data_IF_747486814985
#
_entry.id   IF_747486814985
#
_cell.length_a   1.000
_cell.length_b   1.000
_cell.length_c   1.000
_cell.angle_alpha   90.00
_cell.angle_beta   90.00
_cell.angle_gamma   90.00
#
_symmetry.space_group_name_H-M   'P 1'
#
loop_
_entity.id
_entity.type
_entity.pdbx_description
1 polymer ?
#
# COMPACT_ATOMS: atom_id res chain seq x y z
N UNK A 1 -14.12 -8.14 9.91
CA UNK A 1 -13.97 -8.95 9.48
C UNK A 1 -13.28 -7.54 8.10
N UNK A 2 -13.85 -6.03 8.05
CA UNK A 2 -12.87 -5.22 7.34
C UNK A 2 -11.35 -5.22 7.36
N UNK A 3 -10.68 -5.06 8.98
CA UNK A 3 -8.96 -5.15 8.66
C UNK A 3 -8.89 -6.36 8.76
N UNK A 4 -9.17 -7.17 8.43
CA UNK A 4 -8.34 -8.60 7.77
C UNK A 4 -8.38 -8.25 6.43
N UNK A 5 -9.56 -7.73 5.47
CA UNK A 5 -9.63 -7.26 4.24
C UNK A 5 -8.85 -6.40 3.79
N UNK A 6 -8.22 -5.14 4.81
CA UNK A 6 -7.43 -3.91 4.10
C UNK A 6 -6.32 -4.84 4.31
N UNK A 7 -5.58 -5.86 5.21
CA UNK A 7 -5.07 -6.12 5.53
C UNK A 7 -4.26 -7.44 4.40
N UNK A 8 -5.19 -7.71 4.15
CA UNK A 8 -5.14 -8.61 2.12
C UNK A 8 -4.49 -7.85 1.07
N UNK A 9 -5.31 -6.49 1.38
CA UNK A 9 -5.07 -5.18 0.16
C UNK A 9 -3.97 -4.89 0.18
N UNK A 10 -3.10 -4.39 1.78
CA UNK A 10 -1.83 -3.94 1.82
C UNK A 10 -0.79 -4.89 1.54
N UNK A 11 -1.30 -6.45 1.69
CA UNK A 11 0.05 -7.60 1.48
C UNK A 11 -0.02 -7.60 -0.30
N UNK A 12 -1.49 -7.71 -0.78
CA UNK A 12 -1.58 -7.98 -2.21
C UNK A 12 -0.37 -6.44 -2.82
N UNK A 13 -0.21 -5.36 -2.52
CA UNK A 13 0.30 -3.96 -2.61
C UNK A 13 1.77 -4.25 -2.53
N UNK A 14 2.25 -4.63 -1.35
CA UNK A 14 3.54 -5.02 -0.69
C UNK A 14 4.25 -6.10 -1.49
N UNK A 15 3.39 -6.91 -1.99
CA UNK A 15 4.21 -8.48 -3.19
C UNK A 15 4.60 -8.45 -4.06
N UNK A 16 3.85 -6.62 -4.63
CA UNK A 16 3.90 -6.24 -6.15
C UNK A 16 5.37 -5.91 -6.26
N UNK A 17 6.39 -5.25 -5.42
CA UNK A 17 7.51 -4.49 -5.39
C UNK A 17 8.59 -6.04 -5.64
N UNK A 18 8.27 -7.27 -4.77
CA UNK A 18 8.92 -8.24 -4.35
C UNK A 18 8.82 -9.38 -5.43
N UNK A 19 7.81 -9.14 -6.38
CA UNK A 19 7.78 -9.89 -7.37
C UNK A 19 8.45 -9.30 -8.90
N UNK A 20 8.48 -7.88 -8.49
CA UNK A 20 9.29 -7.45 -9.72
C UNK A 20 10.41 -7.47 -9.50
N UNK A 21 11.15 -8.12 -8.12
CA UNK A 21 12.48 -8.19 -7.85
C UNK A 21 12.82 -9.52 -8.44
N UNK A 22 11.80 -10.70 -8.12
CA UNK A 22 11.99 -12.23 -8.36
C UNK A 22 11.88 -11.70 -9.87
N UNK A 23 11.40 -11.29 -10.99
CA UNK A 23 11.61 -11.40 -12.35
C UNK A 23 13.22 -11.04 -12.67
N UNK A 24 13.18 -9.80 -12.13
CA UNK A 24 14.44 -9.30 -12.49
C UNK A 24 15.80 -10.01 -12.29
N UNK A 25 15.45 -10.64 -10.88
CA UNK A 25 17.07 -11.47 -10.04
C UNK A 25 16.85 -13.04 -11.15
N UNK A 26 15.98 -13.07 -10.84
CA UNK A 26 15.89 -14.75 -10.75
C UNK A 26 15.29 -15.13 -12.15
N UNK A 27 14.29 -15.01 -12.75
CA UNK A 27 13.72 -15.15 -14.15
C UNK A 27 14.42 -14.48 -15.41
N UNK A 28 14.66 -13.45 -14.99
CA UNK A 28 15.76 -12.58 -16.53
C UNK A 28 14.48 -12.10 -17.08
N UNK A 29 13.60 -11.80 -16.93
CA UNK A 29 12.14 -11.68 -17.37
C UNK A 29 12.08 -12.74 -19.13
N UNK A 30 12.38 -13.31 -18.59
CA UNK A 30 12.37 -14.94 -20.08
C UNK A 30 10.71 -15.71 -20.15
N UNK A 31 10.48 -15.52 -18.65
CA UNK A 31 9.19 -15.87 -18.42
C UNK A 31 7.67 -15.22 -18.99
N UNK A 32 7.44 -15.49 -20.19
CA UNK A 32 5.89 -14.68 -20.84
C UNK A 32 4.62 -14.74 -19.96
N UNK A 33 4.51 -15.69 -19.14
CA UNK A 33 3.18 -15.90 -18.29
C UNK A 33 3.31 -14.88 -17.34
N UNK A 34 4.90 -15.36 -16.43
CA UNK A 34 4.85 -13.96 -15.63
C UNK A 34 5.15 -12.68 -15.60
N UNK A 35 5.68 -12.33 -16.93
CA UNK A 35 6.02 -11.35 -17.28
C UNK A 35 3.88 -10.46 -17.36
N UNK A 36 3.01 -11.49 -18.23
CA UNK A 36 1.97 -10.95 -18.30
C UNK A 36 1.15 -10.25 -16.96
N UNK A 37 1.54 -11.61 -15.90
CA UNK A 37 1.15 -11.27 -14.76
C UNK A 37 1.65 -10.00 -14.11
N UNK A 38 2.90 -9.44 -14.29
CA UNK A 38 3.26 -8.58 -13.44
C UNK A 38 2.61 -7.37 -14.59
N UNK A 39 2.31 -7.16 -16.02
CA UNK A 39 1.54 -6.60 -16.73
C UNK A 39 0.12 -6.01 -15.87
N UNK A 40 -0.33 -6.93 -15.90
CA UNK A 40 -2.09 -7.16 -15.40
C UNK A 40 -1.68 -6.30 -13.86
N UNK A 41 -0.76 -7.00 -12.76
CA UNK A 41 -0.35 -6.70 -11.67
C UNK A 41 -0.16 -4.89 -11.62
N UNK A 42 0.40 -4.76 -12.43
CA UNK A 42 0.94 -2.80 -12.44
C UNK A 42 -0.53 -2.08 -12.81
N UNK A 43 -0.75 -2.84 -14.02
CA UNK A 43 -2.67 -1.67 -13.62
C UNK A 43 -3.35 -2.36 -12.85
N UNK A 44 -3.51 -3.42 -11.75
CA UNK A 44 -4.53 -3.28 -11.00
C UNK A 44 -3.69 -2.66 -9.46
N UNK A 45 -2.70 -2.31 -9.67
CA UNK A 45 -2.06 -2.01 -8.29
C UNK A 45 -2.45 -0.61 -7.93
N UNK A 46 -2.67 0.45 -8.64
CA UNK A 46 -3.52 1.84 -8.45
C UNK A 46 -4.75 1.76 -7.66
N UNK A 47 -5.22 0.82 -8.36
CA UNK A 47 -7.09 0.31 -7.75
C UNK A 47 -6.77 -0.25 -6.60
N UNK A 48 -6.01 -1.50 -6.41
CA UNK A 48 -6.29 -2.06 -5.13
C UNK A 48 -5.94 -0.84 -4.03
N UNK A 49 -4.46 0.02 -3.99
CA UNK A 49 -4.33 0.86 -3.39
C UNK A 49 -5.32 1.75 -2.98
N UNK A 50 -6.17 2.17 -3.80
CA UNK A 50 -7.49 3.32 -3.75
C UNK A 50 -8.44 2.32 -3.53
N UNK A 51 -8.89 1.22 -3.54
CA UNK A 51 -9.76 0.55 -2.79
C UNK A 51 -8.91 0.16 -0.98
N UNK A 52 -8.04 0.31 -0.96
CA UNK A 52 -7.30 0.02 0.83
C UNK A 52 -7.27 1.30 1.26
N UNK A 53 -7.54 2.48 1.07
CA UNK A 53 -7.63 3.70 1.38
C UNK A 53 -9.27 4.14 1.78
N UNK A 54 -9.87 3.28 0.57
CA UNK A 54 -11.24 3.91 0.64
C UNK A 54 -12.17 2.79 2.09
N UNK A 55 -11.70 1.79 1.94
CA UNK A 55 -11.94 0.46 3.31
C UNK A 55 -11.06 0.47 4.22
N UNK A 56 -9.54 1.06 4.21
CA UNK A 56 -9.25 1.99 5.44
C UNK A 56 -10.20 3.13 6.14
N UNK A 57 -10.69 3.90 5.42
CA UNK A 57 -11.41 5.24 6.06
C UNK A 57 -12.86 4.69 6.87
N UNK A 58 -13.42 3.98 5.86
CA UNK A 58 -14.54 2.93 6.60
C UNK A 58 -14.49 1.89 7.66
N UNK A 59 -13.31 1.19 7.73
CA UNK A 59 -13.12 0.75 8.68
C UNK A 59 -12.58 1.59 10.03
N UNK A 60 -12.08 2.96 10.09
CA UNK A 60 -12.00 3.85 11.11
C UNK A 60 -13.15 4.24 11.09
N UNK A 61 -14.06 5.01 10.31
CA UNK A 61 -15.18 5.57 10.79
C UNK A 61 -16.23 4.53 11.65
N UNK A 62 -16.04 2.97 11.46
CA UNK A 62 -16.89 1.98 12.03
C UNK A 62 -16.48 1.93 13.00
N UNK A 63 -14.92 1.98 13.72
CA UNK A 63 -14.29 1.92 14.53
C UNK A 63 -14.81 2.46 15.66
N UNK A 64 -14.83 4.02 15.52
CA UNK A 64 -14.58 5.32 15.82
C UNK A 64 -15.39 5.95 15.93
N UNK A 65 -16.56 5.89 14.80
CA UNK A 65 -17.70 6.71 15.29
C UNK A 65 -17.35 8.08 15.08
N UNK A 66 -16.71 8.61 15.18
CA UNK A 66 -15.70 10.25 14.79
C UNK A 66 -14.44 9.98 14.65
N UNK A 67 -14.13 11.06 13.97
CA UNK A 67 -12.23 10.90 13.74
C UNK A 67 -11.76 11.37 14.92
N UNK A 68 -10.52 10.48 14.96
CA UNK A 68 -9.67 10.37 16.38
C UNK A 68 -8.23 10.34 15.50
N UNK A 69 -7.35 10.94 16.78
CA UNK A 69 -6.31 10.94 16.01
C UNK A 69 -5.58 9.49 16.74
N UNK A 70 -5.01 8.19 15.85
CA UNK A 70 -4.42 7.45 16.53
C UNK A 70 -3.75 6.74 15.58
N UNK A 71 -2.85 5.83 16.04
CA UNK A 71 -2.12 4.65 15.06
C UNK A 71 -2.65 4.50 13.88
N UNK A 72 -4.35 4.40 13.80
CA UNK A 72 -4.83 4.08 12.69
C UNK A 72 -5.54 5.32 11.76
N UNK A 73 -5.91 6.09 12.11
CA UNK A 73 -5.60 7.85 11.52
C UNK A 73 -4.08 7.74 10.19
N UNK A 74 -3.24 7.86 11.99
CA UNK A 74 -1.89 8.12 11.32
C UNK A 74 -1.36 7.23 9.90
N UNK A 75 -1.50 5.53 9.99
CA UNK A 75 -1.57 4.65 9.23
C UNK A 75 -2.29 5.21 7.60
N UNK A 76 -3.77 5.39 8.02
CA UNK A 76 -4.30 6.09 6.68
C UNK A 76 -3.99 7.06 6.36
N UNK A 77 -3.43 8.03 6.19
CA UNK A 77 -2.71 9.44 5.92
C UNK A 77 -1.76 9.08 5.59
N UNK A 78 -0.43 8.55 6.08
CA UNK A 78 0.51 7.71 5.24
C UNK A 78 0.00 6.81 4.37
N UNK A 79 -1.13 6.13 4.25
CA UNK A 79 -1.35 5.11 2.76
C UNK A 79 -1.85 6.35 1.92
N UNK A 80 -2.46 7.27 1.84
CA UNK A 80 -3.30 8.01 1.41
C UNK A 80 -2.15 9.02 0.40
N UNK A 81 -0.99 9.56 1.53
CA UNK A 81 -0.08 10.21 0.80
C UNK A 81 1.08 9.38 -0.18
N UNK A 82 0.97 8.08 0.48
CA UNK A 82 1.47 7.11 -0.35
C UNK A 82 0.91 6.80 -2.32
N UNK A 83 -0.33 7.12 -1.74
CA UNK A 83 -0.91 6.53 -3.29
C UNK A 83 -0.46 7.54 -3.95
N UNK A 84 -0.69 9.16 -3.69
CA UNK A 84 -0.25 10.38 -4.14
C UNK A 84 0.44 10.16 -4.90
N UNK A 85 2.00 9.93 -4.19
CA UNK A 85 3.40 10.03 -4.49
C UNK A 85 2.94 9.26 -6.13
N UNK A 86 2.53 7.91 -6.02
CA UNK A 86 2.34 6.90 -6.72
C UNK A 86 2.14 7.53 -7.84
N UNK A 87 0.38 8.29 -8.23
CA UNK A 87 -0.02 9.49 -9.03
C UNK A 87 1.26 9.88 -10.00
N UNK A 88 1.27 11.17 -9.14
CA UNK A 88 2.28 12.04 -9.46
C UNK A 88 3.49 11.55 -10.24
N UNK A 89 4.39 10.19 -9.56
CA UNK A 89 5.55 9.38 -10.25
C UNK A 89 4.42 8.80 -11.95
N UNK A 90 3.50 8.35 -11.60
CA UNK A 90 2.67 8.57 -13.13
C UNK A 90 2.95 9.18 -13.79
N UNK A 91 2.28 10.78 -13.49
CA UNK A 91 2.28 11.89 -13.98
C UNK A 91 3.34 12.51 -14.67
N UNK A 92 4.38 12.89 -13.77
CA UNK A 92 5.73 13.36 -13.71
C UNK A 92 7.04 12.32 -14.43
N UNK A 93 7.12 11.28 -14.07
CA UNK A 93 8.19 10.16 -14.49
C UNK A 93 8.97 10.56 -13.71
N UNK A 94 9.12 11.53 -12.43
CA UNK A 94 10.27 11.78 -11.94
C UNK A 94 10.57 10.90 -11.13
N UNK A 95 11.89 10.13 -10.78
CA UNK A 95 12.79 9.16 -10.30
C UNK A 95 11.98 9.32 -8.52
N UNK A 96 12.72 10.90 -8.23
CA UNK A 96 12.51 10.93 -7.11
C UNK A 96 11.36 10.48 -6.12
N UNK A 97 9.74 11.19 -6.38
CA UNK A 97 8.73 10.41 -6.20
C UNK A 97 8.91 8.95 -6.33
N UNK A 98 8.98 7.86 -7.44
CA UNK A 98 9.17 6.53 -6.90
C UNK A 98 10.12 6.29 -6.48
N UNK A 99 11.13 7.01 -5.73
CA UNK A 99 12.26 6.46 -4.72
C UNK A 99 11.25 6.69 -3.19
N UNK A 100 11.03 8.15 -3.00
CA UNK A 100 9.91 7.88 -1.85
C UNK A 100 8.59 7.15 -1.88
N UNK A 101 7.79 7.24 -2.74
CA UNK A 101 6.95 5.92 -2.91
C UNK A 101 7.50 4.97 -2.31
N UNK A 102 8.72 4.33 -2.90
CA UNK A 102 8.75 2.67 -2.11
C UNK A 102 9.16 3.08 -0.50
N UNK A 103 9.99 3.94 -0.18
CA UNK A 103 10.76 4.30 1.30
C UNK A 103 9.50 4.21 2.06
N UNK A 104 8.52 4.71 1.91
CA UNK A 104 6.83 5.04 2.29
C UNK A 104 6.25 3.95 2.50
N UNK A 105 6.21 2.72 1.46
CA UNK A 105 5.75 1.54 1.76
C UNK A 105 6.98 0.48 3.16
N UNK A 106 7.93 1.00 3.39
CA UNK A 106 8.54 0.55 4.71
C UNK A 106 7.43 1.12 6.23
N UNK A 107 7.33 2.39 5.89
CA UNK A 107 6.99 3.36 6.54
C UNK A 107 5.50 2.54 6.95
N UNK A 108 4.95 2.74 5.90
CA UNK A 108 3.46 1.70 6.10
C UNK A 108 3.66 0.53 6.83
N UNK A 109 4.57 -0.12 6.39
CA UNK A 109 4.68 -1.42 7.25
C UNK A 109 4.88 -1.65 8.88
N UNK A 110 5.53 -0.55 9.18
CA UNK A 110 5.84 -0.41 10.55
C UNK A 110 4.45 0.41 11.15
N UNK A 111 3.96 1.28 10.87
CA UNK A 111 2.70 1.52 10.88
C UNK A 111 1.69 0.74 11.66
N UNK A 112 1.22 -0.52 10.17
CA UNK A 112 0.78 -1.57 10.37
C UNK A 112 0.53 -2.11 11.59
N UNK A 113 1.98 -2.31 11.84
CA UNK A 113 2.01 -3.38 13.16
C UNK A 113 2.34 -2.88 14.42
N UNK A 114 2.72 -1.68 14.29
CA UNK A 114 2.26 -0.42 15.56
C UNK A 114 0.85 -0.40 15.55
N UNK A 115 -0.01 -0.24 14.52
CA UNK A 115 -1.67 -0.14 14.60
C UNK A 115 -2.37 -1.57 14.78
N UNK A 116 -1.90 -3.12 14.52
CA UNK A 116 -2.22 -3.85 14.49
C UNK A 116 -1.69 -4.19 16.44
N UNK A 117 -0.47 -4.00 16.62
CA UNK A 117 -0.28 -4.24 18.39
C UNK A 117 -0.84 -3.61 19.36
N UNK A 118 -0.90 -2.52 18.70
CA UNK A 118 -1.43 -1.23 19.83
C UNK A 118 -2.17 0.13 18.95
N UNK A 119 -3.21 -0.20 18.71
CA UNK A 119 -3.95 0.54 18.10
C UNK A 119 -4.57 1.84 18.54
N UNK A 120 -4.05 1.87 19.69
CA UNK A 120 -4.24 3.04 21.10
C UNK A 120 -3.57 3.80 21.02
N UNK A 121 -1.86 3.74 21.06
CA UNK A 121 -0.98 3.94 21.37
C UNK A 121 -0.40 5.61 21.72
N UNK A 122 -1.38 6.42 20.75
CA UNK A 122 -1.42 8.04 20.83
C UNK A 122 -2.23 8.68 21.48
N UNK A 123 -3.19 7.61 22.30
CA UNK A 123 -4.84 8.09 22.86
C UNK A 123 -4.44 8.02 24.30
#
# INVERSE_FOLDING_TARGET
MLGWFNAFLLFLLLSFPIAIEVNKRWLKGKNKNYNQFLKKGRKMHPYVGGLLILTGLTHGYLKLGRFDFHTGSLLLMVLAFNGLLGLLYKRTKKRSFAKVHRYMGILIVLLFLLHYLRPWYFI
#
